data_IF_667397566297
#
_entry.id   IF_667397566297
#
_cell.length_a   1.000
_cell.length_b   1.000
_cell.length_c   1.000
_cell.angle_alpha   90.00
_cell.angle_beta   90.00
_cell.angle_gamma   90.00
#
_symmetry.space_group_name_H-M   'P 1'
#
loop_
_entity.id
_entity.type
_entity.pdbx_description
1 polymer ?
#
# COMPACT_ATOMS: atom_id res chain seq x y z
N UNK A 1 -2.45 -6.32 -37.25
CA UNK A 1 -3.18 -6.69 -36.31
C UNK A 1 -2.28 -6.66 -34.80
N UNK A 2 -2.09 -5.48 -34.58
CA UNK A 2 -1.03 -5.44 -33.16
C UNK A 2 -1.32 -6.33 -32.28
N UNK A 3 -0.86 -7.26 -32.09
CA UNK A 3 -1.65 -7.62 -30.88
C UNK A 3 -0.28 -7.05 -29.48
N UNK A 4 -1.09 -5.99 -28.74
CA UNK A 4 -0.13 -5.78 -27.32
C UNK A 4 0.13 -6.90 -26.35
N UNK A 5 0.93 -7.31 -25.91
CA UNK A 5 1.69 -8.44 -25.39
C UNK A 5 1.54 -7.58 -23.98
N UNK A 6 0.14 -7.97 -22.77
CA UNK A 6 0.06 -7.34 -21.85
C UNK A 6 0.95 -8.21 -20.77
N UNK A 7 2.43 -7.22 -20.31
CA UNK A 7 3.07 -7.92 -19.12
C UNK A 7 2.26 -8.08 -17.91
N UNK A 8 2.09 -9.56 -18.06
CA UNK A 8 1.76 -10.48 -16.15
C UNK A 8 2.36 -10.20 -15.43
N UNK A 9 1.93 -8.72 -14.61
CA UNK A 9 2.42 -8.37 -13.50
C UNK A 9 2.27 -9.64 -12.78
N UNK A 10 3.44 -10.40 -12.17
CA UNK A 10 3.20 -11.47 -11.36
C UNK A 10 3.44 -10.79 -10.05
N UNK A 11 2.29 -10.30 -9.61
CA UNK A 11 2.36 -10.04 -7.95
C UNK A 11 2.15 -11.24 -7.07
N UNK A 12 3.98 -11.60 -6.71
CA UNK A 12 4.32 -12.45 -6.04
C UNK A 12 3.84 -11.95 -4.38
N UNK A 13 3.20 -12.80 -4.33
CA UNK A 13 2.95 -12.12 -2.46
C UNK A 13 3.28 -13.34 -2.01
N UNK A 14 4.48 -13.64 -1.43
CA UNK A 14 5.98 -14.80 -0.81
C UNK A 14 5.56 -14.01 0.33
N UNK A 15 4.98 -14.40 1.58
CA UNK A 15 5.34 -14.30 2.94
C UNK A 15 6.06 -15.30 3.59
N UNK A 16 6.92 -14.83 3.97
CA UNK A 16 7.64 -16.18 5.01
C UNK A 16 6.96 -15.97 6.36
N UNK A 17 6.66 -17.66 6.46
CA UNK A 17 5.94 -18.12 7.76
C UNK A 17 6.73 -17.86 9.07
N UNK A 18 6.90 -17.10 9.80
CA UNK A 18 7.33 -16.62 10.96
C UNK A 18 6.72 -18.05 12.47
N UNK A 19 7.48 -19.31 12.74
CA UNK A 19 6.58 -19.60 13.61
C UNK A 19 7.12 -19.45 15.39
N UNK A 20 7.54 -18.13 15.43
CA UNK A 20 7.61 -17.31 16.84
C UNK A 20 7.07 -16.34 17.25
N UNK A 21 6.34 -15.67 18.02
CA UNK A 21 5.36 -15.04 18.21
C UNK A 21 5.77 -14.31 19.70
N UNK A 22 6.94 -13.32 20.02
CA UNK A 22 6.40 -12.36 21.66
C UNK A 22 5.29 -12.28 22.21
N UNK A 23 5.37 -12.50 23.59
CA UNK A 23 4.11 -12.50 24.29
C UNK A 23 3.91 -10.79 24.23
N UNK A 24 4.90 -9.95 23.77
CA UNK A 24 4.99 -8.76 23.83
C UNK A 24 3.61 -7.88 23.37
N UNK A 25 3.48 -8.89 22.04
CA UNK A 25 2.48 -8.69 20.64
C UNK A 25 1.28 -8.03 21.46
N UNK A 26 1.04 -8.10 22.46
CA UNK A 26 -0.09 -7.42 23.35
C UNK A 26 -0.02 -5.75 22.91
N UNK A 27 1.05 -5.04 23.18
CA UNK A 27 1.02 -3.96 23.59
C UNK A 27 1.31 -3.19 22.17
N UNK A 28 0.86 -4.18 20.57
CA UNK A 28 1.33 -3.29 19.28
C UNK A 28 -0.63 -2.70 19.45
N UNK A 29 -1.56 -2.97 19.85
CA UNK A 29 -2.57 -1.78 19.71
C UNK A 29 -2.21 -0.73 20.22
N UNK A 30 -1.75 -0.57 20.95
CA UNK A 30 -0.85 0.77 21.39
C UNK A 30 -0.65 1.99 20.66
N UNK A 31 0.90 0.89 19.77
CA UNK A 31 1.32 1.57 18.67
C UNK A 31 0.13 1.88 17.25
N UNK A 32 -1.06 1.43 17.26
CA UNK A 32 -1.96 1.66 16.59
C UNK A 32 -2.40 2.84 16.40
N UNK A 33 -2.81 3.62 18.04
CA UNK A 33 -3.94 4.73 17.88
C UNK A 33 -2.61 5.97 17.54
N UNK A 34 -1.43 6.13 17.32
CA UNK A 34 -1.03 7.30 16.94
C UNK A 34 -0.81 7.12 15.41
N UNK A 35 -0.53 6.14 14.54
CA UNK A 35 -0.39 5.85 13.19
C UNK A 35 -1.82 5.74 12.71
N UNK A 36 -3.35 5.47 13.41
CA UNK A 36 -4.03 6.07 12.60
C UNK A 36 -4.84 7.03 11.78
N UNK A 37 -4.18 8.27 12.43
CA UNK A 37 -4.44 9.55 12.27
C UNK A 37 -3.52 9.88 10.81
N UNK A 38 -2.24 9.49 11.00
CA UNK A 38 -1.77 10.32 9.69
C UNK A 38 -1.85 8.81 8.49
N UNK A 39 -2.27 7.92 8.74
CA UNK A 39 -2.70 6.85 7.67
C UNK A 39 -4.15 7.75 7.32
N UNK A 40 -4.98 7.85 8.32
CA UNK A 40 -6.38 8.46 7.14
C UNK A 40 -6.35 9.83 6.30
N UNK A 41 -5.25 10.34 7.24
CA UNK A 41 -5.15 11.48 6.08
C UNK A 41 -4.52 11.47 4.48
N UNK A 42 -3.29 10.51 4.89
CA UNK A 42 -2.83 9.52 3.79
C UNK A 42 -4.12 8.99 2.80
N UNK A 43 -4.81 8.35 3.66
CA UNK A 43 -5.78 7.68 2.30
C UNK A 43 -7.06 8.52 1.88
N UNK A 44 -7.04 9.24 2.58
CA UNK A 44 -7.61 10.89 1.77
C UNK A 44 -7.30 11.56 0.93
N UNK A 45 -5.54 11.67 0.69
CA UNK A 45 -4.89 12.25 -0.36
C UNK A 45 -4.89 11.50 -1.56
N UNK A 46 -4.60 10.28 -0.86
CA UNK A 46 -4.84 9.09 -2.15
C UNK A 46 -5.99 8.54 -2.89
N UNK A 47 -7.34 8.73 -2.21
CA UNK A 47 -8.45 9.31 -2.76
C UNK A 47 -8.87 10.36 -3.62
N UNK A 48 -8.50 11.29 -2.86
CA UNK A 48 -7.94 12.56 -3.84
C UNK A 48 -7.46 12.45 -5.41
N UNK A 49 -6.15 11.94 -5.29
CA UNK A 49 -5.27 11.55 -6.43
C UNK A 49 -6.03 10.64 -7.47
N UNK A 50 -6.21 9.64 -7.07
CA UNK A 50 -7.56 8.24 -7.68
C UNK A 50 -8.50 9.58 -8.58
N UNK A 51 -9.73 10.25 -7.56
CA UNK A 51 -10.53 10.70 -8.55
C UNK A 51 -9.62 11.98 -9.13
N UNK A 52 -9.18 12.39 -9.63
CA UNK A 52 -8.21 12.93 -10.55
C UNK A 52 -7.32 12.10 -11.32
N UNK A 53 -7.25 11.33 -11.04
CA UNK A 53 -6.28 10.10 -12.08
C UNK A 53 -7.70 9.37 -12.99
N UNK A 54 -8.43 9.50 -11.78
CA UNK A 54 -9.61 8.53 -13.18
C UNK A 54 -10.16 10.14 -14.32
N UNK A 55 -10.46 10.93 -13.67
CA UNK A 55 -10.34 12.44 -14.77
C UNK A 55 -9.27 12.67 -15.70
N UNK A 56 -8.46 12.41 -15.54
CA UNK A 56 -7.20 12.24 -16.23
C UNK A 56 -7.24 11.38 -17.41
N UNK A 57 -7.28 9.87 -16.93
CA UNK A 57 -7.78 9.02 -17.75
C UNK A 57 -9.24 9.29 -18.94
N UNK A 58 -9.89 9.63 -18.63
CA UNK A 58 -11.38 9.57 -18.91
C UNK A 58 -10.98 10.95 -19.99
N UNK A 59 -10.19 11.71 -19.77
CA UNK A 59 -10.33 13.12 -20.73
C UNK A 59 -8.87 12.94 -21.59
N UNK A 60 -7.91 12.22 -21.40
CA UNK A 60 -6.53 12.32 -22.36
C UNK A 60 -6.67 10.77 -22.83
N UNK A 61 -7.50 10.13 -22.12
CA UNK A 61 -7.00 7.96 -22.37
C UNK A 61 -5.59 7.69 -22.40
N UNK A 62 -4.57 8.42 -21.39
CA UNK A 62 -3.72 8.30 -21.20
C UNK A 62 -3.36 7.93 -19.49
N UNK A 63 -2.34 7.37 -19.08
CA UNK A 63 -2.05 7.02 -17.62
C UNK A 63 -1.12 7.58 -17.57
N UNK A 64 -0.95 8.67 -16.37
CA UNK A 64 0.12 9.58 -15.68
C UNK A 64 1.25 8.29 -15.05
N UNK A 65 1.61 8.52 -15.41
CA UNK A 65 3.21 7.16 -14.90
C UNK A 65 3.41 7.42 -13.51
N UNK A 66 3.96 9.15 -13.16
CA UNK A 66 4.25 9.75 -12.05
C UNK A 66 3.04 9.47 -10.93
N UNK A 67 1.28 9.34 -10.91
CA UNK A 67 0.41 9.39 -10.27
C UNK A 67 0.91 7.39 -9.74
N UNK A 68 0.23 6.69 -11.00
CA UNK A 68 0.44 5.24 -11.35
C UNK A 68 1.11 4.88 -10.05
N UNK A 69 2.61 5.72 -9.72
CA UNK A 69 3.91 4.87 -9.33
C UNK A 69 3.36 5.45 -7.68
N UNK A 70 2.96 7.05 -7.36
CA UNK A 70 2.63 6.90 -6.50
C UNK A 70 1.53 5.92 -5.30
N UNK A 71 0.60 5.75 -6.51
CA UNK A 71 -0.50 5.00 -6.21
C UNK A 71 -0.04 3.34 -5.67
N UNK A 72 0.92 3.38 -6.25
CA UNK A 72 1.62 1.85 -6.41
C UNK A 72 2.38 1.63 -4.98
N UNK A 73 3.10 2.70 -4.37
CA UNK A 73 4.02 3.05 -3.29
C UNK A 73 2.75 2.95 -2.40
N UNK A 74 1.63 3.25 -2.31
CA UNK A 74 0.59 3.65 -1.04
C UNK A 74 0.21 2.50 -0.90
N UNK A 75 -0.45 1.69 -2.08
CA UNK A 75 -0.65 0.11 -2.03
C UNK A 75 0.27 -0.72 -1.55
N UNK A 76 1.19 -0.55 -1.81
CA UNK A 76 2.41 -1.51 -0.67
C UNK A 76 2.59 -1.15 0.09
N UNK A 77 2.62 0.12 0.92
CA UNK A 77 2.99 0.62 2.35
C UNK A 77 1.11 0.10 2.95
N UNK A 78 0.02 0.42 2.21
CA UNK A 78 -1.20 -0.32 3.45
C UNK A 78 -1.06 -1.76 3.29
N UNK A 79 -0.23 -2.72 2.01
CA UNK A 79 -0.14 -4.20 2.28
C UNK A 79 0.86 -4.48 3.44
N UNK A 80 1.23 -3.50 3.79
CA UNK A 80 2.74 -3.54 5.41
C UNK A 80 1.69 -3.69 6.32
N UNK A 81 1.14 -2.59 6.49
CA UNK A 81 0.30 -2.22 7.35
C UNK A 81 -0.75 -3.45 7.75
N UNK A 82 -1.36 -3.74 6.89
CA UNK A 82 -2.61 -5.11 6.72
C UNK A 82 -1.78 -5.85 7.49
N UNK A 83 -1.04 -6.56 6.78
CA UNK A 83 0.04 -7.90 7.31
C UNK A 83 0.20 -7.35 8.37
N UNK A 84 1.15 -6.38 8.85
CA UNK A 84 1.22 -6.39 10.40
C UNK A 84 0.07 -5.83 11.41
N UNK A 85 -1.34 -5.40 10.90
CA UNK A 85 -3.02 -5.38 11.88
C UNK A 85 -3.05 -7.09 11.77
N UNK A 86 -2.80 -7.51 10.67
CA UNK A 86 -3.42 -9.09 10.49
C UNK A 86 -2.27 -10.19 11.44
N UNK A 87 -1.19 -9.96 11.89
CA UNK A 87 0.09 -10.59 12.26
C UNK A 87 0.69 -11.80 11.55
N UNK A 88 0.46 -10.89 10.10
CA UNK A 88 1.45 -12.15 9.37
C UNK A 88 3.12 -11.62 9.32
N UNK A 89 3.02 -10.47 10.02
CA UNK A 89 4.47 -9.82 10.23
C UNK A 89 4.46 -9.59 11.75
N UNK A 90 5.75 -9.72 12.27
CA UNK A 90 6.15 -8.91 13.39
C UNK A 90 7.00 -7.68 13.09
N UNK A 91 7.21 -7.54 11.65
CA UNK A 91 7.93 -6.41 11.96
C UNK A 91 7.28 -5.10 11.75
N UNK A 92 7.49 -3.87 12.18
CA UNK A 92 7.03 -2.66 11.71
C UNK A 92 6.86 -1.88 10.92
N UNK A 93 6.15 -1.74 10.07
CA UNK A 93 5.73 -1.27 8.74
C UNK A 93 6.38 0.29 9.11
N UNK A 94 7.07 1.11 7.90
CA UNK A 94 7.40 2.64 7.99
C UNK A 94 6.26 3.42 8.34
N UNK A 95 6.17 4.02 8.71
CA UNK A 95 4.79 5.56 9.28
C UNK A 95 5.20 6.17 7.52
N UNK A 96 5.96 6.31 6.99
CA UNK A 96 5.70 6.78 5.67
C UNK A 96 6.03 6.19 4.45
N UNK A 97 5.17 6.43 3.15
CA UNK A 97 5.58 5.37 2.11
C UNK A 97 6.47 5.82 0.99
N UNK A 98 6.80 6.96 1.02
CA UNK A 98 8.31 7.41 -0.03
C UNK A 98 9.81 6.73 0.21
N UNK A 99 9.60 5.80 0.99
CA UNK A 99 10.84 4.65 0.98
C UNK A 99 10.89 3.37 0.68
N UNK A 100 9.84 3.12 -0.40
CA UNK A 100 9.27 1.90 -1.11
C UNK A 100 9.18 2.28 -2.55
#
# INVERSE_FOLDING_TARGET
MFQKKKPAHKVRLEIDFQPKISRWFIFRFLWIIPVIIPLAIYAAWFWLLSFVHFFYMLLLGERSESIFRKQLAFINFGFRWQAYLKYYTNERPVILPWHV
#
